data_IF_094914505377
#
_entry.id   IF_094914505377
#
_cell.length_a   1.000
_cell.length_b   1.000
_cell.length_c   1.000
_cell.angle_alpha   90.00
_cell.angle_beta   90.00
_cell.angle_gamma   90.00
#
_symmetry.space_group_name_H-M   'P 1'
#
loop_
_entity.id
_entity.type
_entity.pdbx_description
1 polymer ?
#
# COMPACT_ATOMS: atom_id res chain seq x y z
N UNK A 1 -3.72 9.07 16.46
CA UNK A 1 -3.79 8.17 14.86
C UNK A 1 -2.28 8.58 14.35
N UNK A 2 -1.19 7.72 13.85
CA UNK A 2 0.10 7.82 13.56
C UNK A 2 0.00 7.24 11.35
N UNK A 3 1.05 7.88 11.41
CA UNK A 3 0.92 7.66 10.06
C UNK A 3 1.46 6.10 9.56
N UNK A 4 1.75 5.06 10.23
CA UNK A 4 2.55 3.75 10.12
C UNK A 4 0.58 2.95 10.40
N UNK A 5 0.04 4.06 10.63
CA UNK A 5 -1.49 3.21 10.61
C UNK A 5 -2.52 2.82 9.60
N UNK A 6 -2.13 3.71 8.54
CA UNK A 6 -2.51 3.99 7.50
C UNK A 6 -1.83 2.97 6.19
N UNK A 7 -0.51 2.98 6.52
CA UNK A 7 0.32 1.71 5.71
C UNK A 7 -0.17 0.36 6.45
N UNK A 8 -0.49 0.34 7.60
CA UNK A 8 -1.03 -1.04 7.99
C UNK A 8 -2.40 -0.84 7.32
N UNK A 9 -3.45 -0.25 7.22
CA UNK A 9 -4.68 -0.51 7.29
C UNK A 9 -4.44 -0.77 5.74
N UNK A 10 -3.78 -0.02 4.61
CA UNK A 10 -4.13 -0.39 3.08
C UNK A 10 -3.34 -1.65 3.32
N UNK A 11 -2.44 -2.20 4.04
CA UNK A 11 -2.08 -3.59 3.38
C UNK A 11 -3.46 -4.62 3.86
N UNK A 12 -3.91 -4.22 4.71
CA UNK A 12 -5.39 -5.27 5.41
C UNK A 12 -6.20 -4.80 3.95
N UNK A 13 -6.33 -3.84 3.04
CA UNK A 13 -7.19 -3.60 2.14
C UNK A 13 -6.11 -4.50 0.65
N UNK A 14 -5.28 -4.46 0.69
CA UNK A 14 -4.41 -5.34 -0.45
C UNK A 14 -4.51 -6.91 -0.54
N UNK A 15 -4.43 -7.48 0.93
CA UNK A 15 -5.04 -8.73 1.53
C UNK A 15 -6.06 -8.94 1.42
N UNK A 16 -7.48 -8.70 1.41
CA UNK A 16 -8.23 -8.63 1.66
C UNK A 16 -9.01 -8.94 0.05
N UNK A 17 -8.04 -7.90 -1.07
CA UNK A 17 -8.10 -8.32 -2.90
C UNK A 17 -7.63 -9.23 -2.84
N UNK A 18 -6.39 -9.59 -2.57
CA UNK A 18 -6.23 -10.53 -2.77
C UNK A 18 -6.49 -12.09 -2.62
N UNK A 19 -7.31 -11.95 -1.42
CA UNK A 19 -8.04 -13.30 -0.49
C UNK A 19 -9.49 -13.41 -1.32
N UNK A 20 -9.66 -12.50 -2.22
CA UNK A 20 -11.10 -12.29 -2.92
C UNK A 20 -11.24 -13.08 -4.45
N UNK A 21 -9.75 -12.92 -4.77
CA UNK A 21 -9.43 -13.24 -6.25
C UNK A 21 -7.96 -13.71 -6.37
N UNK A 22 -8.00 -15.35 -5.62
CA UNK A 22 -6.47 -15.84 -5.71
C UNK A 22 -6.43 -15.80 -7.02
N UNK A 23 -6.73 -16.53 -8.19
CA UNK A 23 -6.36 -16.52 -9.76
C UNK A 23 -6.50 -15.25 -10.16
N UNK A 24 -6.71 -14.45 -10.05
CA UNK A 24 -6.76 -13.00 -10.51
C UNK A 24 -5.62 -12.74 -10.24
N UNK A 25 -4.53 -13.11 -9.01
CA UNK A 25 -3.09 -12.63 -8.82
C UNK A 25 -2.46 -12.80 -10.61
N UNK A 26 -3.30 -13.72 -11.12
CA UNK A 26 -1.92 -14.30 -12.93
C UNK A 26 -3.32 -13.03 -13.81
N UNK A 27 -4.88 -12.34 -13.48
CA UNK A 27 -5.22 -12.11 -14.50
C UNK A 27 -5.85 -10.88 -14.36
N UNK A 28 -5.92 -10.45 -12.41
CA UNK A 28 -6.71 -9.62 -11.96
C UNK A 28 -5.80 -8.21 -13.06
N UNK A 29 -6.21 -7.47 -13.84
CA UNK A 29 -5.83 -6.14 -13.88
C UNK A 29 -4.55 -5.67 -13.23
N UNK A 30 -3.22 -6.36 -13.83
CA UNK A 30 -2.28 -6.06 -12.97
C UNK A 30 -2.07 -4.56 -13.02
N UNK A 31 -1.95 -3.93 -11.49
CA UNK A 31 -2.17 -2.58 -11.24
C UNK A 31 -0.79 -1.79 -11.56
N UNK A 32 -0.22 -2.20 -12.35
CA UNK A 32 0.52 -1.78 -13.48
C UNK A 32 1.37 -3.35 -14.55
N UNK A 33 1.91 -2.59 -15.42
CA UNK A 33 2.55 -3.48 -16.47
C UNK A 33 3.45 -4.64 -15.93
N UNK A 34 3.34 -5.75 -16.35
CA UNK A 34 3.83 -6.53 -15.05
C UNK A 34 5.03 -6.31 -15.20
N UNK A 35 6.05 -5.86 -16.02
CA UNK A 35 7.15 -5.96 -16.64
C UNK A 35 7.97 -4.41 -15.93
N UNK A 36 6.55 -3.73 -14.61
CA UNK A 36 7.33 -2.77 -13.77
C UNK A 36 8.15 -2.56 -13.38
N UNK A 37 9.21 -2.55 -12.77
CA UNK A 37 10.13 -2.67 -11.47
C UNK A 37 11.10 -1.20 -11.58
N UNK A 38 10.40 -0.55 -10.13
CA UNK A 38 11.90 0.75 -10.14
C UNK A 38 12.32 0.88 -9.21
N UNK A 39 12.99 -0.32 -8.95
CA UNK A 39 14.03 -0.40 -8.02
C UNK A 39 15.11 -1.73 -8.52
N UNK A 40 16.74 -1.22 -7.93
CA UNK A 40 17.56 -2.76 -7.80
C UNK A 40 17.18 -3.90 -7.24
N UNK A 41 17.52 -4.77 -7.56
CA UNK A 41 17.05 -6.26 -6.83
C UNK A 41 18.53 -5.87 -6.06
N UNK A 42 18.51 -5.32 -5.02
CA UNK A 42 20.07 -5.41 -3.94
C UNK A 42 19.49 -6.89 -3.02
N UNK A 43 20.42 -7.83 -3.68
CA UNK A 43 20.72 -9.00 -3.28
C UNK A 43 19.47 -9.69 -3.26
N UNK A 44 20.05 -10.91 -4.06
CA UNK A 44 19.61 -12.29 -4.07
C UNK A 44 19.81 -13.23 -3.09
N UNK A 45 19.30 -12.61 -1.74
CA UNK A 45 19.09 -13.29 -0.54
C UNK A 45 17.23 -13.86 -0.58
N UNK A 46 16.68 -14.74 -1.25
CA UNK A 46 16.24 -15.19 -0.96
C UNK A 46 15.88 -15.72 0.84
N UNK A 47 15.34 -14.77 0.97
CA UNK A 47 14.58 -14.87 2.59
C UNK A 47 14.31 -16.39 2.08
N UNK A 48 14.32 -17.60 2.63
CA UNK A 48 13.52 -18.68 2.45
C UNK A 48 12.00 -18.57 2.73
N UNK A 49 11.38 -18.15 1.14
CA UNK A 49 9.95 -18.38 1.64
C UNK A 49 9.41 -20.52 1.43
N UNK A 50 10.20 -20.72 1.97
CA UNK A 50 9.97 -22.45 2.15
C UNK A 50 9.45 -22.47 3.33
N UNK A 51 8.39 -21.96 3.87
CA UNK A 51 7.93 -22.67 4.78
C UNK A 51 6.25 -22.22 4.84
N UNK A 52 5.27 -22.79 4.12
CA UNK A 52 3.59 -22.39 4.43
C UNK A 52 3.08 -23.18 2.87
N UNK A 53 3.34 -24.36 2.61
CA UNK A 53 2.38 -25.19 1.71
C UNK A 53 1.00 -25.55 2.85
N UNK A 54 0.13 -25.71 2.26
CA UNK A 54 -1.01 -25.70 3.57
C UNK A 54 -0.94 -27.27 3.60
N UNK A 55 -0.71 -27.48 4.61
CA UNK A 55 -1.80 -29.40 5.09
C UNK A 55 -2.91 -29.22 5.29
N UNK A 56 -3.28 -30.37 4.27
CA UNK A 56 -4.27 -30.75 4.05
C UNK A 56 -5.91 -30.72 5.07
N UNK A 57 -6.30 -29.90 5.81
CA UNK A 57 -7.52 -29.33 7.03
C UNK A 57 -7.38 -28.58 7.05
N UNK A 58 -8.85 -27.97 6.39
CA UNK A 58 -9.66 -26.55 6.39
C UNK A 58 -8.87 -25.34 5.98
N UNK A 59 -8.75 -25.71 4.14
CA UNK A 59 -7.26 -25.06 4.02
C UNK A 59 -7.50 -23.28 3.44
N UNK A 60 -9.11 -22.79 3.84
CA UNK A 60 -9.11 -21.31 3.21
C UNK A 60 -8.89 -20.19 4.46
N UNK A 61 -9.62 -21.12 6.00
CA UNK A 61 -9.83 -20.02 7.26
C UNK A 61 -8.58 -19.74 7.71
N UNK A 62 -7.54 -21.28 8.18
CA UNK A 62 -6.42 -20.79 8.65
C UNK A 62 -5.31 -20.10 7.71
N UNK A 63 -5.52 -20.67 6.75
CA UNK A 63 -4.56 -19.89 5.59
C UNK A 63 -4.96 -17.98 5.46
N UNK A 64 -5.69 -17.88 5.58
CA UNK A 64 -6.06 -16.41 5.58
C UNK A 64 -5.94 -15.84 6.85
N UNK A 65 -6.24 -16.77 8.26
CA UNK A 65 -5.60 -16.06 9.43
C UNK A 65 -3.99 -15.99 9.65
N UNK A 66 -3.13 -16.74 8.97
CA UNK A 66 -2.26 -16.89 9.15
C UNK A 66 -1.23 -15.76 8.40
N UNK A 67 -1.94 -14.97 7.17
CA UNK A 67 -1.37 -13.77 6.33
C UNK A 67 -1.69 -12.79 7.08
N UNK A 68 -2.92 -12.43 8.05
CA UNK A 68 -3.13 -11.30 9.40
C UNK A 68 -2.17 -11.22 10.32
N UNK A 69 -1.83 -12.46 10.60
CA UNK A 69 -0.93 -12.28 11.79
C UNK A 69 0.13 -11.16 11.90
N UNK A 70 0.49 -10.61 13.03
CA UNK A 70 1.25 -9.30 13.40
C UNK A 70 2.74 -9.78 13.22
N UNK A 71 2.76 -10.99 13.49
CA UNK A 71 4.18 -11.50 12.57
C UNK A 71 4.38 -11.58 10.89
N UNK A 72 3.36 -12.00 10.14
CA UNK A 72 3.16 -11.94 8.77
C UNK A 72 3.20 -10.26 8.22
N UNK A 73 2.21 -9.72 8.99
CA UNK A 73 2.04 -8.23 9.08
C UNK A 73 3.15 -7.05 8.78
N UNK A 74 4.10 -7.62 9.76
CA UNK A 74 5.69 -6.94 9.83
C UNK A 74 6.59 -7.70 8.75
N UNK A 75 6.84 -8.76 8.18
CA UNK A 75 7.02 -9.03 7.05
C UNK A 75 6.84 -8.95 5.89
N UNK A 76 5.68 -8.34 5.74
CA UNK A 76 5.18 -7.77 4.50
C UNK A 76 5.39 -6.04 4.57
N UNK A 77 4.84 -5.30 5.26
CA UNK A 77 5.66 -3.82 5.87
C UNK A 77 6.31 -3.17 6.38
N UNK A 78 7.34 -4.26 6.96
CA UNK A 78 8.82 -3.63 7.66
C UNK A 78 8.09 -2.97 8.77
N UNK A 79 6.67 -2.72 9.19
CA UNK A 79 6.60 -2.71 11.00
C UNK A 79 7.05 -3.20 12.06
N UNK A 80 7.23 -2.91 12.84
CA UNK A 80 7.75 -3.82 14.05
C UNK A 80 6.22 -4.64 14.55
N UNK A 81 6.52 -5.86 14.68
CA UNK A 81 5.14 -6.53 15.60
C UNK A 81 4.37 -6.25 16.45
N UNK A 82 5.23 -5.21 17.55
CA UNK A 82 4.85 -4.39 18.22
C UNK A 82 3.74 -2.96 18.01
N UNK A 83 4.97 -2.70 16.91
CA UNK A 83 4.06 -1.43 16.21
C UNK A 83 2.94 -2.01 15.44
N UNK A 84 2.56 -3.05 15.05
CA UNK A 84 1.33 -3.46 14.15
C UNK A 84 0.23 -3.81 15.29
N UNK A 85 0.58 -4.30 16.29
CA UNK A 85 -0.47 -4.75 17.22
C UNK A 85 -1.18 -3.62 17.46
N UNK A 86 -0.28 -2.54 18.03
CA UNK A 86 -0.44 -1.28 18.94
C UNK A 86 -1.53 -0.28 18.16
N UNK A 87 -1.19 -0.60 16.31
CA UNK A 87 -1.74 0.40 15.31
C UNK A 87 -3.26 -0.47 15.45
N UNK A 88 -3.04 -1.77 15.22
CA UNK A 88 -4.27 -2.57 15.12
C UNK A 88 -5.56 -2.26 16.21
N UNK A 89 -5.05 -2.30 17.55
CA UNK A 89 -5.54 -1.77 18.78
C UNK A 89 -6.45 -0.11 18.71
N UNK A 90 -5.36 0.66 18.06
CA UNK A 90 -5.77 2.06 17.66
C UNK A 90 -7.13 2.05 16.50
N UNK A 91 -6.64 1.59 15.55
CA UNK A 91 -7.49 1.51 14.25
C UNK A 91 -9.00 1.26 14.90
N UNK A 92 -8.75 0.16 15.47
CA UNK A 92 -10.03 -0.62 16.01
C UNK A 92 -10.80 -0.02 16.98
N UNK A 93 -10.24 1.06 17.96
CA UNK A 93 -10.42 1.51 18.93
C UNK A 93 -11.28 2.98 18.57
N UNK A 94 -11.25 3.09 16.67
CA UNK A 94 -11.58 4.81 16.15
C UNK A 94 -12.36 3.82 15.12
N UNK A 95 -12.82 2.58 14.92
CA UNK A 95 -13.71 2.03 13.56
C UNK A 95 -12.95 2.35 12.53
N UNK A 96 -11.99 2.38 11.98
CA UNK A 96 -10.93 2.42 11.24
C UNK A 96 -10.61 1.02 10.32
N UNK A 97 -10.72 -0.21 11.74
CA UNK A 97 -10.58 -1.45 11.43
C UNK A 97 -11.82 -1.97 12.04
N UNK A 98 -11.95 -3.32 11.77
CA UNK A 98 -13.04 -4.20 12.81
C UNK A 98 -12.27 -5.92 13.11
N UNK A 99 -12.88 -6.70 13.72
CA UNK A 99 -12.62 -7.93 13.09
C UNK A 99 -13.67 -8.95 12.85
N UNK A 100 -13.15 -9.17 11.48
CA UNK A 100 -14.36 -9.88 10.75
C UNK A 100 -15.13 -11.20 11.49
N UNK A 101 -16.22 -11.35 11.23
CA UNK A 101 -17.36 -12.21 12.19
C UNK A 101 -16.88 -13.96 11.63
N UNK A 102 -16.76 -13.89 10.72
CA UNK A 102 -16.39 -15.37 9.88
C UNK A 102 -15.27 -15.74 10.80
N UNK A 103 -13.89 -15.11 10.17
CA UNK A 103 -12.73 -15.63 10.18
C UNK A 103 -12.02 -14.98 11.31
N UNK A 104 -12.14 -13.70 11.99
CA UNK A 104 -11.78 -13.63 13.13
C UNK A 104 -10.54 -12.45 13.01
N UNK A 105 -9.94 -12.41 11.53
CA UNK A 105 -9.13 -11.65 11.08
C UNK A 105 -9.18 -10.09 11.20
N UNK A 106 -8.20 -9.24 11.24
CA UNK A 106 -8.28 -7.64 11.32
C UNK A 106 -8.59 -7.04 9.95
N UNK A 107 -10.04 -6.32 9.43
CA UNK A 107 -10.29 -6.25 8.20
C UNK A 107 -10.36 -4.35 8.21
N UNK A 108 -9.90 -3.93 7.39
CA UNK A 108 -9.93 -1.96 7.09
C UNK A 108 -11.36 -2.15 6.85
N UNK A 109 -12.04 -0.89 7.72
CA UNK A 109 -13.17 -0.25 7.03
C UNK A 109 -13.12 0.82 5.98
N UNK A 110 -13.02 0.03 4.59
CA UNK A 110 -12.55 0.84 3.94
C UNK A 110 -13.65 1.83 3.19
N UNK A 111 -14.48 2.35 3.70
CA UNK A 111 -15.47 3.18 3.22
C UNK A 111 -14.60 4.57 4.49
N UNK A 112 -14.59 3.99 5.55
CA UNK A 112 -14.25 5.10 6.02
C UNK A 112 -12.84 5.69 6.14
N UNK A 113 -12.01 4.51 5.63
CA UNK A 113 -10.58 4.80 5.86
C UNK A 113 -10.26 5.74 4.17
N UNK A 114 -11.02 5.06 3.34
CA UNK A 114 -11.38 6.03 1.75
C UNK A 114 -12.07 7.72 2.40
N UNK A 115 -12.63 7.78 2.69
CA UNK A 115 -13.22 8.93 3.35
C UNK A 115 -11.81 9.79 4.15
N UNK A 116 -11.85 8.90 4.86
CA UNK A 116 -10.43 9.70 5.97
C UNK A 116 -8.82 10.29 4.93
N UNK A 117 -8.76 9.97 3.78
CA UNK A 117 -7.73 9.39 2.78
C UNK A 117 -7.86 10.64 1.81
N UNK A 118 -8.98 10.95 1.13
CA UNK A 118 -9.33 12.14 0.66
C UNK A 118 -9.69 13.93 1.37
N UNK A 119 -10.62 13.94 2.47
CA UNK A 119 -10.55 14.33 3.14
C UNK A 119 -9.74 15.17 4.45
N UNK A 120 -9.22 13.72 4.68
CA UNK A 120 -8.27 14.23 5.92
C UNK A 120 -6.80 14.24 5.70
N UNK A 121 -6.23 13.56 4.99
CA UNK A 121 -4.97 12.62 5.00
C UNK A 121 -3.94 13.83 4.98
N UNK A 122 -3.92 14.39 3.63
CA UNK A 122 -3.35 15.54 2.97
C UNK A 122 -3.12 16.66 4.54
N UNK A 123 -4.07 16.74 5.15
CA UNK A 123 -4.06 17.97 6.58
C UNK A 123 -3.12 17.29 7.36
N UNK A 124 -3.48 16.41 8.11
CA UNK A 124 -2.45 15.38 9.04
C UNK A 124 -1.28 14.77 8.98
N UNK A 125 -0.84 14.05 7.58
CA UNK A 125 0.58 14.21 7.04
C UNK A 125 0.69 14.71 5.94
N UNK A 126 0.90 15.78 6.14
CA UNK A 126 1.14 16.44 4.60
C UNK A 126 2.97 15.85 4.30
N UNK A 127 2.63 15.80 2.63
CA UNK A 127 4.05 15.90 2.31
C UNK A 127 4.82 16.95 1.33
N UNK A 128 5.95 17.11 1.70
CA UNK A 128 6.25 18.38 1.05
C UNK A 128 7.33 18.03 -0.31
N UNK A 129 7.35 18.34 -1.11
CA UNK A 129 8.31 18.29 -2.04
C UNK A 129 10.26 18.49 -1.62
N UNK A 130 10.95 17.57 -1.34
CA UNK A 130 11.69 17.68 -0.57
C UNK A 130 13.21 18.39 -1.51
N UNK A 131 14.25 17.34 -2.01
CA UNK A 131 15.30 17.48 -2.64
C UNK A 131 15.01 16.46 -3.77
N UNK A 132 16.01 16.38 -5.30
CA UNK A 132 15.99 15.88 -6.32
C UNK A 132 16.84 14.31 -5.92
N UNK A 133 16.24 13.43 -6.08
CA UNK A 133 17.35 12.24 -5.37
C UNK A 133 16.55 10.98 -6.40
N UNK A 134 17.26 9.78 -5.72
CA UNK A 134 17.01 8.91 -6.48
C UNK A 134 15.70 8.23 -5.86
N UNK A 135 15.01 7.21 -5.89
CA UNK A 135 13.65 6.32 -5.80
C UNK A 135 12.88 5.78 -6.66
N UNK A 136 11.48 5.27 -5.78
CA UNK A 136 10.59 4.66 -6.03
C UNK A 136 9.88 5.80 -6.63
N UNK A 137 9.27 5.83 -8.13
CA UNK A 137 8.04 6.80 -8.74
C UNK A 137 6.70 6.61 -8.11
N UNK A 138 5.87 7.56 -7.45
CA UNK A 138 5.04 7.53 -6.86
C UNK A 138 4.17 8.68 -7.53
N UNK A 139 2.48 9.24 -6.58
CA UNK A 139 1.47 9.58 -7.15
C UNK A 139 1.33 9.48 -8.56
N UNK A 140 1.50 11.02 -9.65
CA UNK A 140 0.99 10.95 -10.73
C UNK A 140 1.97 10.30 -11.29
N UNK A 141 3.51 10.00 -10.95
CA UNK A 141 4.07 9.66 -11.89
C UNK A 141 3.91 7.99 -11.67
N UNK A 142 3.45 7.24 -10.81
CA UNK A 142 3.25 6.12 -10.24
C UNK A 142 2.15 5.71 -11.73
N UNK A 143 2.79 3.91 -12.38
CA UNK A 143 1.99 3.74 -13.62
C UNK A 143 0.77 3.98 -13.37
N UNK A 144 0.26 3.37 -12.40
CA UNK A 144 -1.54 3.68 -11.84
C UNK A 144 -2.02 4.92 -12.35
N UNK A 145 -1.57 6.08 -12.69
CA UNK A 145 -2.12 7.26 -12.94
C UNK A 145 -1.10 7.58 -14.11
N UNK A 146 -0.32 7.15 -14.60
CA UNK A 146 1.20 7.91 -15.50
C UNK A 146 0.25 7.93 -17.07
N UNK A 147 -0.20 6.97 -17.17
CA UNK A 147 -0.85 6.15 -18.52
C UNK A 147 -2.66 7.28 -18.71
N UNK A 148 -3.05 8.08 -17.97
CA UNK A 148 -4.32 8.69 -17.56
C UNK A 148 -3.99 10.31 -17.64
N UNK A 149 -2.43 10.70 -16.91
CA UNK A 149 -1.99 11.85 -16.57
C UNK A 149 -1.39 12.52 -17.86
N UNK A 150 -1.04 13.12 -18.63
CA UNK A 150 0.26 13.51 -18.86
C UNK A 150 0.48 14.98 -17.97
N UNK A 151 1.47 14.51 -17.40
CA UNK A 151 2.03 15.56 -15.86
C UNK A 151 2.75 16.40 -16.36
N UNK A 152 2.28 18.06 -15.89
CA UNK A 152 2.70 19.40 -15.92
C UNK A 152 3.80 19.61 -15.25
N UNK A 153 4.40 18.47 -14.53
CA UNK A 153 5.85 18.64 -13.72
C UNK A 153 6.78 18.65 -14.34
N UNK A 154 7.87 19.60 -13.85
CA UNK A 154 9.57 18.83 -14.68
C UNK A 154 10.03 17.99 -13.62
N UNK A 155 10.20 17.73 -12.65
CA UNK A 155 10.35 16.66 -11.95
C UNK A 155 9.51 15.23 -11.66
N UNK A 156 9.64 14.19 -11.59
CA UNK A 156 8.68 12.99 -11.53
C UNK A 156 8.88 12.83 -9.77
N UNK A 157 7.62 12.82 -8.88
CA UNK A 157 7.70 12.35 -7.61
C UNK A 157 7.85 11.01 -7.03
N UNK A 158 9.12 10.88 -6.42
CA UNK A 158 9.68 10.14 -5.88
C UNK A 158 9.65 9.52 -4.54
N UNK A 159 9.83 8.37 -3.90
CA UNK A 159 10.27 7.91 -2.13
C UNK A 159 11.47 7.90 -2.61
N UNK A 160 12.21 8.35 -1.85
CA UNK A 160 13.80 8.62 -1.43
C UNK A 160 14.04 6.89 -1.45
N UNK A 161 14.90 6.15 -2.22
CA UNK A 161 15.41 5.27 -1.95
C UNK A 161 16.58 4.27 -2.86
N UNK A 162 17.51 4.19 -1.88
CA UNK A 162 19.23 3.82 -2.44
C UNK A 162 18.83 3.13 -3.94
N UNK A 163 17.70 1.92 -3.62
CA UNK A 163 17.46 1.20 -4.87
C UNK A 163 16.26 1.49 -5.81
N UNK A 164 16.40 2.64 -5.62
CA UNK A 164 14.75 3.05 -6.68
C UNK A 164 15.35 3.49 -7.96
N UNK A 165 14.80 3.20 -9.40
CA UNK A 165 15.84 3.84 -10.58
C UNK A 165 15.16 4.81 -10.97
N UNK A 166 13.98 5.33 -10.39
CA UNK A 166 13.53 6.92 -10.38
C UNK A 166 14.08 8.35 -10.38
N UNK A 167 14.87 8.56 -10.86
CA UNK A 167 15.55 10.47 -10.30
C UNK A 167 14.21 11.26 -10.38
N UNK A 168 14.06 12.27 -9.42
CA UNK A 168 13.18 12.72 -9.06
C UNK A 168 13.21 13.31 -8.01
N UNK A 169 11.47 14.22 -7.81
CA UNK A 169 11.36 14.94 -6.66
C UNK A 169 11.16 14.33 -5.58
N UNK A 170 12.11 14.06 -4.28
CA UNK A 170 11.72 13.09 -3.01
C UNK A 170 10.08 13.61 -2.26
N UNK A 171 9.53 12.83 -2.01
CA UNK A 171 8.23 13.03 -1.64
C UNK A 171 8.55 12.41 0.21
N UNK A 172 7.97 12.43 1.65
CA UNK A 172 8.38 12.00 2.64
C UNK A 172 6.90 10.85 2.27
N UNK A 173 7.56 9.84 2.17
CA UNK A 173 6.46 8.97 2.62
C UNK A 173 5.83 8.61 4.09
N UNK A 174 4.49 8.45 4.46
CA UNK A 174 3.87 8.02 5.09
C UNK A 174 4.64 7.20 6.46
N UNK A 175 5.11 6.26 6.45
CA UNK A 175 5.99 5.55 6.95
C UNK A 175 7.78 5.30 6.29
N UNK A 176 8.60 5.21 6.88
CA UNK A 176 9.65 4.77 6.36
C UNK A 176 10.33 3.50 5.84
N UNK A 177 9.46 2.60 6.53
CA UNK A 177 9.55 1.00 5.61
C UNK A 177 7.99 1.51 4.42
N UNK A 178 7.58 2.32 3.70
CA UNK A 178 7.08 1.85 3.05
C UNK A 178 7.89 1.70 1.24
N UNK A 179 9.30 2.26 1.21
CA UNK A 179 10.15 1.57 -0.11
C UNK A 179 9.85 0.54 0.27
N UNK A 180 10.31 -0.47 1.51
CA UNK A 180 10.55 -1.72 1.57
C UNK A 180 9.18 -2.47 1.11
N UNK A 181 8.02 -1.92 1.79
CA UNK A 181 6.53 -2.43 1.50
C UNK A 181 5.94 -2.81 0.14
N UNK A 182 6.13 -1.48 -0.83
CA UNK A 182 5.71 -1.41 -2.10
C UNK A 182 6.10 -2.24 -3.25
N UNK A 183 7.19 -2.73 -2.47
CA UNK A 183 8.36 -3.32 -3.32
C UNK A 183 7.97 -5.13 -3.12
N UNK A 184 7.17 -5.41 -2.79
CA UNK A 184 6.74 -6.56 -1.94
C UNK A 184 5.02 -7.19 -2.40
N UNK A 185 4.47 -5.71 -2.38
CA UNK A 185 3.09 -6.14 -3.07
C UNK A 185 2.44 -4.91 -3.68
N UNK A 186 2.39 -5.54 -5.08
CA UNK A 186 2.10 -4.47 -6.33
C UNK A 186 0.95 -4.06 -5.43
N UNK A 187 -0.11 -4.44 -5.32
CA UNK A 187 -1.73 -3.20 -4.59
C UNK A 187 -1.16 -2.65 -3.77
N UNK A 188 -0.29 -2.82 -2.71
CA UNK A 188 -0.19 -1.90 -1.92
C UNK A 188 0.88 -0.58 -2.27
N UNK A 189 1.65 -0.74 -3.39
CA UNK A 189 2.24 0.50 -3.85
C UNK A 189 1.14 1.41 -4.58
N UNK A 190 0.16 0.87 -5.58
CA UNK A 190 -0.57 0.86 -6.13
C UNK A 190 -1.62 2.02 -5.28
N UNK A 191 -1.72 1.99 -3.94
CA UNK A 191 -2.71 2.28 -3.19
C UNK A 191 -1.88 3.83 -2.65
N UNK A 192 -0.68 2.64 -2.26
CA UNK A 192 0.29 4.06 -1.92
C UNK A 192 0.43 5.26 -2.52
N UNK A 193 0.50 5.22 -3.73
CA UNK A 193 0.85 6.24 -4.99
C UNK A 193 -0.28 7.09 -4.89
N UNK A 194 -1.51 6.28 -5.37
CA UNK A 194 -2.49 6.98 -5.26
C UNK A 194 -3.12 7.91 -4.09
N UNK A 195 -2.40 7.29 -3.03
CA UNK A 195 -2.38 8.23 -1.44
C UNK A 195 -1.69 9.09 -1.92
N UNK A 196 -0.14 8.97 -1.90
CA UNK A 196 0.58 10.83 -2.41
C UNK A 196 -0.11 11.49 -3.40
N UNK A 197 -0.73 11.02 -4.51
CA UNK A 197 -1.40 11.38 -5.84
C UNK A 197 -2.33 12.56 -4.97
N UNK A 198 -3.16 12.12 -3.74
CA UNK A 198 -4.14 12.98 -3.07
C UNK A 198 -3.51 14.20 -2.36
N UNK A 199 -2.42 13.37 -1.37
CA UNK A 199 -1.89 14.16 -0.48
C UNK A 199 -0.86 15.76 -1.61
N UNK A 200 -0.07 15.13 -2.41
CA UNK A 200 0.66 16.65 -3.10
C UNK A 200 0.06 17.05 -4.44
N UNK A 201 -0.99 16.02 -5.13
CA UNK A 201 -1.25 16.34 -6.74
C UNK A 201 -2.37 17.41 -6.42
N UNK A 202 -2.24 17.94 -7.79
CA UNK A 202 -3.07 19.11 -8.36
C UNK A 202 -4.71 18.61 -8.54
N UNK A 203 -5.40 19.80 -7.78
CA UNK A 203 -7.06 18.87 -8.33
C UNK A 203 -7.34 18.08 -9.06
N UNK A 204 -7.40 18.10 -10.32
CA UNK A 204 -7.65 17.18 -11.47
C UNK A 204 -6.51 15.78 -10.96
N UNK A 205 -5.58 16.03 -10.26
CA UNK A 205 -4.28 14.95 -10.24
C UNK A 205 -5.17 13.92 -9.09
N UNK A 206 -5.74 14.49 -8.25
CA UNK A 206 -5.89 14.45 -6.83
C UNK A 206 -7.30 13.15 -6.97
N UNK A 207 -8.53 14.33 -7.48
CA UNK A 207 -9.50 13.62 -8.21
C UNK A 207 -9.18 12.39 -9.31
N UNK A 208 -8.64 12.60 -9.67
CA UNK A 208 -8.48 11.34 -10.64
C UNK A 208 -8.21 9.90 -9.41
N UNK A 209 -6.93 10.11 -8.50
CA UNK A 209 -6.65 9.78 -7.85
C UNK A 209 -7.50 8.76 -6.64
N UNK A 210 -8.48 9.64 -6.22
CA UNK A 210 -9.29 9.82 -5.51
C UNK A 210 -10.63 8.35 -6.02
N UNK A 211 -10.71 8.47 -7.42
CA UNK A 211 -11.49 7.93 -8.30
C UNK A 211 -10.66 5.90 -7.90
N UNK A 212 -9.99 6.62 -8.59
CA UNK A 212 -8.84 5.19 -8.97
C UNK A 212 -8.73 4.18 -7.34
N UNK A 213 -8.70 5.22 -6.35
CA UNK A 213 -8.20 4.91 -4.92
C UNK A 213 -9.91 4.59 -4.18
N UNK A 214 -10.27 4.38 -4.83
CA UNK A 214 -12.28 3.83 -4.52
C UNK A 214 -12.60 2.88 -5.23
N UNK A 215 -11.81 2.24 -6.80
CA UNK A 215 -12.05 1.63 -7.34
C UNK A 215 -10.64 0.00 -6.16
N UNK A 216 -10.01 0.54 -6.32
CA UNK A 216 -9.19 -0.36 -5.60
C UNK A 216 -9.10 -0.87 -4.80
N UNK A 217 -9.76 -0.09 -3.62
CA UNK A 217 -10.69 -0.14 -1.92
C UNK A 217 -12.21 -1.27 -2.08
N UNK A 218 -12.67 -1.13 -3.34
CA UNK A 218 -14.15 -1.46 -3.69
C UNK A 218 -15.14 -1.12 -2.67
N UNK A 219 -14.47 0.39 -2.69
CA UNK A 219 -15.74 1.24 -1.93
C UNK A 219 -16.52 1.58 -3.27
N UNK A 220 -17.96 1.30 -2.80
CA UNK A 220 -19.57 1.51 -3.32
C UNK A 220 -19.84 3.05 -2.89
#
# INVERSE_FOLDING_TARGET
>A
MKSQDIVLLLKLVALQKQDVNPEGASAATRAWPADWQDWEDAYSEQADIEDFLPMKHDPFGEYIASRYTARHLELETGISKSQVNLALNRCMDVGLAKKDRKTGVPKANTRALYDFIVYGLKYIFPARPGEVTRGIATAFAAPVLSEKLMSAGELVPVWPDALGNTKGQAVEPLCKSVPYAVRRDPEMYALLALVDAIRIGQPREANLASEQLRQHMGVK
#
